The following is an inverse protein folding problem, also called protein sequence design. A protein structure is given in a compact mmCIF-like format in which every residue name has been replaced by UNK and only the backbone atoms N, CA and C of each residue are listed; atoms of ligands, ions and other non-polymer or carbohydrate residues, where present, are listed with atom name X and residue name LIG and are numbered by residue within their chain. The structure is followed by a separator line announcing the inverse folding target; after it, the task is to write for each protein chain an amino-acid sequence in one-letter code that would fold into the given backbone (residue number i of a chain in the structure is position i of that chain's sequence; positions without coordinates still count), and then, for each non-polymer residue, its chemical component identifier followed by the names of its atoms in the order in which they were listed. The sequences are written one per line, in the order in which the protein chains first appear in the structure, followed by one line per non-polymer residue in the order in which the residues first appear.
data_IF_050485914947
#
_entry.id   IF_050485914947
#
_cell.length_a   1.000
_cell.length_b   1.000
_cell.length_c   1.000
_cell.angle_alpha   90.00
_cell.angle_beta   90.00
_cell.angle_gamma   90.00
#
_symmetry.space_group_name_H-M   'P 1'
#
loop_
_entity.id
_entity.type
_entity.pdbx_description
1 polymer ?
#
# COMPACT_ATOMS: atom_id res chain seq x y z
N UNK A 1 4.19 -4.97 -15.66
CA UNK A 1 5.01 -4.18 -14.78
C UNK A 1 5.96 -2.56 -15.01
N UNK A 2 5.35 -1.57 -14.75
CA UNK A 2 6.02 -0.37 -15.26
C UNK A 2 7.33 0.18 -14.36
N UNK A 3 8.67 0.87 -14.75
CA UNK A 3 9.57 1.08 -14.21
C UNK A 3 9.32 2.95 -13.78
N UNK A 4 10.22 3.22 -12.71
CA UNK A 4 10.17 4.65 -12.50
C UNK A 4 11.20 4.90 -11.36
N UNK A 5 11.80 5.89 -11.57
CA UNK A 5 12.71 6.44 -10.99
C UNK A 5 12.47 7.99 -9.69
N UNK A 6 13.12 7.30 -8.71
CA UNK A 6 12.98 8.59 -7.40
C UNK A 6 14.18 9.08 -7.87
N UNK A 7 14.06 10.41 -7.85
CA UNK A 7 15.48 11.70 -8.20
C UNK A 7 14.83 12.09 -6.73
N UNK A 8 16.19 12.42 -6.11
CA UNK A 8 16.46 13.49 -4.73
C UNK A 8 16.89 14.60 -5.27
N UNK A 9 16.57 15.97 -4.14
CA UNK A 9 17.03 17.00 -4.50
C UNK A 9 18.55 17.01 -4.10
N UNK A 10 19.10 16.20 -3.67
CA UNK A 10 20.68 16.03 -3.97
C UNK A 10 21.16 15.49 -5.46
N UNK A 11 20.34 14.75 -6.30
CA UNK A 11 20.81 14.02 -7.39
C UNK A 11 20.67 12.56 -7.25
N UNK A 12 20.76 12.25 -5.91
CA UNK A 12 20.69 10.50 -5.66
C UNK A 12 19.21 9.83 -6.36
N UNK A 13 19.59 8.85 -7.63
CA UNK A 13 18.46 8.36 -8.32
C UNK A 13 18.39 7.09 -8.11
N UNK A 14 17.01 6.11 -7.82
CA UNK A 14 16.40 4.83 -7.54
C UNK A 14 15.83 4.14 -8.43
N UNK A 15 16.38 3.87 -9.18
CA UNK A 15 15.49 3.47 -10.44
C UNK A 15 14.79 1.81 -10.26
N UNK A 16 13.59 1.68 -9.85
CA UNK A 16 12.90 0.48 -9.47
C UNK A 16 11.45 0.34 -9.85
N UNK A 17 10.90 -0.77 -9.89
CA UNK A 17 9.41 -1.12 -10.57
C UNK A 17 8.21 -0.75 -9.58
N UNK A 18 7.30 0.22 -10.41
CA UNK A 18 6.61 0.94 -10.19
C UNK A 18 5.15 -0.03 -9.60
N UNK A 19 4.50 -0.24 -8.15
CA UNK A 19 3.35 -0.63 -8.81
C UNK A 19 2.39 0.66 -8.22
N UNK A 20 1.47 0.18 -9.08
CA UNK A 20 0.40 1.71 -9.43
C UNK A 20 -0.49 1.28 -7.68
N UNK A 21 -0.13 2.79 -7.23
CA UNK A 21 -0.34 2.87 -5.91
C UNK A 21 -2.12 2.88 -5.51
N UNK A 22 -2.67 1.58 -5.19
CA UNK A 22 -3.75 1.59 -4.96
C UNK A 22 -4.10 0.59 -3.84
N UNK A 23 -3.97 1.44 -2.70
CA UNK A 23 -4.57 0.71 -1.39
C UNK A 23 -3.28 0.39 -0.40
N UNK A 24 -3.67 0.01 1.11
CA UNK A 24 -2.03 0.27 1.91
C UNK A 24 -1.28 -0.87 2.68
N UNK A 25 -0.13 -0.65 2.55
CA UNK A 25 1.03 -1.09 3.07
C UNK A 25 1.66 -2.65 2.65
N UNK A 26 3.03 -2.58 1.83
CA UNK A 26 3.38 -3.65 1.29
C UNK A 26 4.25 -4.75 2.76
N UNK A 27 3.19 -5.94 2.43
CA UNK A 27 3.69 -7.11 3.32
C UNK A 27 2.32 -8.04 3.14
N UNK A 28 3.04 -9.83 3.54
CA UNK A 28 2.22 -10.79 3.17
C UNK A 28 0.46 -10.67 4.09
N UNK A 29 0.69 -10.00 4.47
CA UNK A 29 -1.09 -9.60 5.77
C UNK A 29 -2.22 -8.92 4.29
N UNK A 30 -1.60 -8.10 3.20
CA UNK A 30 -2.71 -8.16 2.24
C UNK A 30 -3.36 -6.85 2.95
N UNK A 31 -4.45 -6.39 2.06
CA UNK A 31 -4.80 -4.94 2.27
C UNK A 31 -6.72 -5.84 3.36
N UNK A 32 -6.93 -5.12 4.56
CA UNK A 32 -8.19 -5.50 4.94
C UNK A 32 -9.44 -4.97 4.18
N UNK A 33 -11.08 -5.40 4.83
CA UNK A 33 -11.88 -4.48 3.97
C UNK A 33 -11.77 -3.25 4.62
N UNK A 34 -11.46 -2.05 4.05
CA UNK A 34 -11.47 -0.77 3.92
C UNK A 34 -12.40 -0.54 3.99
N UNK A 35 -14.06 -0.92 3.68
CA UNK A 35 -15.28 -0.48 3.68
C UNK A 35 -16.13 -0.80 5.27
N UNK A 36 -15.48 -1.65 5.70
CA UNK A 36 -16.08 -2.30 7.26
C UNK A 36 -15.65 -1.29 8.35
N UNK A 37 -16.97 -0.56 8.97
CA UNK A 37 -17.20 0.04 10.30
C UNK A 37 -17.12 -0.53 11.54
N UNK A 38 -16.60 0.04 12.42
CA UNK A 38 -16.96 -0.13 13.80
C UNK A 38 -18.46 0.19 14.69
N UNK A 39 -18.82 -0.53 15.82
CA UNK A 39 -20.07 0.07 16.26
C UNK A 39 -20.36 1.50 16.43
N UNK A 40 -18.92 2.46 16.37
CA UNK A 40 -19.00 3.90 16.20
C UNK A 40 -19.15 4.58 14.91
N UNK A 41 -19.02 4.04 13.66
CA UNK A 41 -19.07 4.08 12.80
C UNK A 41 -17.73 4.85 12.20
N UNK A 42 -16.76 4.35 13.01
CA UNK A 42 -15.04 4.59 12.40
C UNK A 42 -15.10 3.12 11.44
N UNK A 43 -13.77 3.47 10.86
CA UNK A 43 -13.11 2.30 9.86
C UNK A 43 -12.30 1.39 10.92
N UNK A 44 -12.92 0.18 10.88
CA UNK A 44 -12.42 -1.20 11.89
C UNK A 44 -10.92 -1.34 11.50
N UNK A 45 -10.24 -1.23 10.31
CA UNK A 45 -8.85 -1.87 9.83
C UNK A 45 -8.43 -0.72 10.05
N UNK A 46 -8.62 0.65 9.18
CA UNK A 46 -7.63 1.75 8.53
C UNK A 46 -8.29 2.68 10.04
N UNK A 47 -6.94 3.48 9.98
CA UNK A 47 -6.98 4.80 11.01
C UNK A 47 -7.19 5.75 10.61
N UNK A 48 -7.46 5.79 8.75
CA UNK A 48 -8.35 7.32 7.99
C UNK A 48 -8.93 6.43 6.96
N UNK A 49 -9.62 7.75 5.86
CA UNK A 49 -10.45 7.22 5.43
C UNK A 49 -9.55 7.56 3.95
N UNK A 50 -8.77 7.50 4.08
CA UNK A 50 -7.47 7.47 3.03
C UNK A 50 -6.20 7.02 3.06
N UNK A 51 -5.05 7.31 2.52
CA UNK A 51 -3.45 7.50 2.11
C UNK A 51 -3.65 8.28 2.73
N UNK A 52 -2.87 8.96 3.07
CA UNK A 52 -2.16 10.35 3.44
C UNK A 52 -1.06 10.44 2.66
N UNK A 53 -0.42 9.25 2.93
CA UNK A 53 1.13 9.84 1.79
C UNK A 53 1.11 10.18 0.73
N UNK A 54 1.87 10.42 0.12
CA UNK A 54 1.78 10.66 -1.30
C UNK A 54 2.16 9.35 -2.17
N UNK A 55 3.49 8.78 -1.40
CA UNK A 55 4.17 7.79 -2.29
C UNK A 55 4.42 6.46 -1.08
N UNK A 56 4.80 5.78 -1.00
CA UNK A 56 5.56 4.57 -0.36
C UNK A 56 6.94 3.89 -1.36
N UNK A 57 7.78 3.92 -0.53
CA UNK A 57 9.17 3.13 -0.94
C UNK A 57 9.58 2.09 -0.20
N UNK A 58 8.95 0.56 -1.09
CA UNK A 58 9.77 -0.26 -0.02
C UNK A 58 10.56 -1.18 -0.94
N UNK A 59 11.71 -1.98 -0.21
CA UNK A 59 12.76 -2.80 -0.89
C UNK A 59 12.71 -4.21 -1.47
N UNK A 60 10.98 -4.84 -1.17
CA UNK A 60 10.41 -5.65 -1.72
C UNK A 60 9.22 -5.71 -1.59
N UNK A 61 8.53 -6.23 -2.53
CA UNK A 61 6.56 -6.22 -2.89
C UNK A 61 6.31 -7.62 -3.12
N UNK A 62 5.29 -7.78 -2.20
CA UNK A 62 4.89 -9.73 -2.47
C UNK A 62 3.29 -9.54 -2.91
N UNK A 63 3.16 -9.78 -4.23
CA UNK A 63 2.05 -9.48 -4.78
C UNK A 63 1.09 -10.38 -4.71
N UNK A 64 1.16 -11.60 -3.98
CA UNK A 64 0.37 -12.89 -2.90
C UNK A 64 0.10 -12.22 -1.56
N UNK A 65 -0.78 -12.21 -0.82
CA UNK A 65 -1.10 -11.95 0.43
C UNK A 65 -1.60 -13.72 0.77
N UNK A 66 -1.15 -13.57 2.12
CA UNK A 66 -1.82 -14.65 2.61
C UNK A 66 -2.12 -14.20 4.14
N UNK A 67 -3.43 -14.07 4.39
CA UNK A 67 -4.21 -13.54 6.14
C UNK A 67 -5.17 -13.39 5.80
N UNK A 68 -5.94 -14.18 7.14
CA UNK A 68 -6.95 -14.59 6.83
C UNK A 68 -8.53 -13.31 7.08
N UNK A 69 -7.61 -11.83 7.24
CA UNK A 69 -8.25 -11.19 6.90
C UNK A 69 -8.01 -10.36 5.50
N UNK A 70 -7.31 -10.70 4.78
CA UNK A 70 -7.03 -9.75 3.39
C UNK A 70 -8.15 -10.21 1.98
N UNK A 71 -8.74 -9.09 2.03
CA UNK A 71 -9.33 -9.27 0.78
C UNK A 71 -8.53 -8.72 -0.80
N UNK A 72 -7.16 -8.05 -0.70
CA UNK A 72 -7.20 -7.45 -1.51
C UNK A 72 -5.54 -7.52 -1.45
N UNK A 73 -4.76 -7.22 -2.94
CA UNK A 73 -2.81 -7.13 -2.42
C UNK A 73 -3.17 -5.79 -2.53
N UNK A 74 -2.16 -5.52 -1.76
CA UNK A 74 -1.23 -4.07 -1.68
C UNK A 74 -1.98 -3.07 -3.30
N UNK A 75 -1.18 -3.25 -3.85
CA UNK A 75 -1.48 -2.49 -5.45
C UNK A 75 -2.79 -2.82 -6.52
N UNK A 76 -4.02 -3.16 -5.77
CA UNK A 76 -5.45 -3.56 -6.46
C UNK A 76 -6.13 -2.57 -6.53
#
# INVERSE_FOLDING_TARGET
MKRGTLILEDGSEFDDFVFEAKTNTADKVGVPDEKAVDGFGLHRWVELNKIYASALIVSAYMEQYSHWNAVESLSS
#
